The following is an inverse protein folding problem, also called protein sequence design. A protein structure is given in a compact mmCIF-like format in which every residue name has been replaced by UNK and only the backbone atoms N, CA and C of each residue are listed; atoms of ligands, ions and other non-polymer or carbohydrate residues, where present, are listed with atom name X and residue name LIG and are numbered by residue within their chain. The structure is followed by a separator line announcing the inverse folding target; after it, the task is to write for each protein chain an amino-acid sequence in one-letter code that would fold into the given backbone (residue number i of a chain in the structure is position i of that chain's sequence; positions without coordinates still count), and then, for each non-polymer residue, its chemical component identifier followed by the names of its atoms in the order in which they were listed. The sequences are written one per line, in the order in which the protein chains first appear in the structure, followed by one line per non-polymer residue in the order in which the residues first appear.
data_IF_158595951086
#
_entry.id   IF_158595951086
#
_cell.length_a   1.000
_cell.length_b   1.000
_cell.length_c   1.000
_cell.angle_alpha   90.00
_cell.angle_beta   90.00
_cell.angle_gamma   90.00
#
_symmetry.space_group_name_H-M   'P 1'
#
loop_
_entity.id
_entity.type
_entity.pdbx_description
1 polymer ?
2 non-polymer ?
3 non-polymer ?
4 water ?
#
# COMPACT_ATOMS: atom_id res chain seq x y z
N UNK A 1 -13.32 0.86 -5.18
CA UNK A 1 -13.25 0.50 -6.62
C UNK A 1 -11.91 0.77 -7.26
N UNK A 2 -11.71 0.22 -8.45
CA UNK A 2 -10.38 0.20 -9.03
C UNK A 2 -9.86 1.60 -9.38
N UNK A 3 -10.70 2.50 -9.89
CA UNK A 3 -10.25 3.82 -10.18
C UNK A 3 -9.88 4.56 -8.86
N UNK A 4 -10.67 4.42 -7.78
CA UNK A 4 -10.29 5.03 -6.54
C UNK A 4 -8.92 4.45 -6.03
N UNK A 5 -8.75 3.13 -6.16
CA UNK A 5 -7.48 2.52 -5.78
C UNK A 5 -6.32 3.06 -6.60
N UNK A 6 -6.55 3.44 -7.85
CA UNK A 6 -5.47 4.00 -8.68
C UNK A 6 -5.03 5.35 -8.17
N UNK A 7 -6.00 6.19 -7.78
CA UNK A 7 -5.66 7.51 -7.18
C UNK A 7 -4.91 7.33 -5.87
N UNK A 8 -5.38 6.46 -4.98
CA UNK A 8 -4.67 6.28 -3.74
C UNK A 8 -3.24 5.80 -4.01
N UNK A 9 -3.06 4.85 -4.91
CA UNK A 9 -1.73 4.33 -5.22
C UNK A 9 -0.88 5.42 -5.84
N UNK A 10 -1.40 6.19 -6.79
CA UNK A 10 -0.55 7.17 -7.44
C UNK A 10 -0.06 8.22 -6.43
N UNK A 11 -0.87 8.62 -5.48
CA UNK A 11 -0.49 9.63 -4.53
C UNK A 11 0.44 9.10 -3.45
N UNK A 12 0.08 7.98 -2.85
CA UNK A 12 0.90 7.31 -1.82
C UNK A 12 2.30 7.05 -2.41
N UNK A 13 2.35 6.59 -3.65
CA UNK A 13 3.62 6.23 -4.26
C UNK A 13 4.59 7.41 -4.46
N UNK A 14 4.13 8.64 -4.34
CA UNK A 14 5.07 9.81 -4.45
C UNK A 14 6.03 9.93 -3.27
N UNK A 15 5.96 9.04 -2.28
CA UNK A 15 6.91 9.03 -1.17
C UNK A 15 7.89 7.85 -1.34
N UNK A 16 7.79 7.07 -2.40
CA UNK A 16 8.73 5.95 -2.54
C UNK A 16 10.18 6.45 -2.63
N UNK A 17 10.45 7.42 -3.50
CA UNK A 17 11.84 7.78 -3.69
C UNK A 17 12.50 8.32 -2.40
N UNK A 18 11.80 9.07 -1.56
CA UNK A 18 12.41 9.59 -0.33
C UNK A 18 12.56 8.53 0.73
N UNK A 19 11.95 7.36 0.50
CA UNK A 19 12.05 6.30 1.51
C UNK A 19 13.01 5.17 1.08
N UNK A 20 13.61 5.25 -0.12
CA UNK A 20 14.43 4.17 -0.61
C UNK A 20 15.66 3.97 0.21
N UNK A 21 16.37 5.02 0.57
CA UNK A 21 17.68 4.87 1.13
C UNK A 21 17.58 4.22 2.50
N UNK A 22 16.60 4.63 3.29
CA UNK A 22 16.53 4.08 4.67
C UNK A 22 15.98 2.68 4.72
N UNK A 23 15.27 2.27 3.69
CA UNK A 23 14.65 0.94 3.62
C UNK A 23 15.52 -0.06 2.90
N UNK A 24 16.53 0.40 2.17
CA UNK A 24 17.28 -0.57 1.26
C UNK A 24 16.53 -1.05 0.03
N UNK A 25 15.44 -0.38 -0.32
CA UNK A 25 14.62 -0.75 -1.47
C UNK A 25 15.25 -0.25 -2.79
N UNK A 26 16.12 -1.08 -3.35
CA UNK A 26 16.82 -0.87 -4.61
C UNK A 26 15.82 -0.58 -5.73
N UNK A 27 16.17 0.23 -6.74
CA UNK A 27 15.29 0.38 -7.89
C UNK A 27 15.10 -0.95 -8.64
N UNK A 28 16.06 -1.86 -8.52
CA UNK A 28 15.97 -3.19 -9.13
C UNK A 28 15.04 -4.10 -8.42
N UNK A 29 14.62 -3.79 -7.21
CA UNK A 29 13.49 -4.51 -6.62
C UNK A 29 12.16 -3.87 -7.06
N UNK A 30 12.04 -2.55 -6.93
CA UNK A 30 10.81 -1.89 -7.36
C UNK A 30 11.14 -0.47 -7.86
N UNK A 31 10.91 -0.23 -9.13
CA UNK A 31 11.27 1.05 -9.80
C UNK A 31 10.24 2.16 -9.51
N UNK A 32 8.98 1.86 -9.76
CA UNK A 32 7.90 2.80 -9.58
C UNK A 32 6.87 2.08 -8.69
N UNK A 33 6.35 2.79 -7.70
CA UNK A 33 5.36 2.17 -6.80
C UNK A 33 4.17 1.57 -7.58
N UNK A 34 3.73 2.13 -8.73
CA UNK A 34 2.60 1.59 -9.48
C UNK A 34 2.80 0.12 -9.79
N UNK A 35 4.07 -0.33 -9.96
CA UNK A 35 4.30 -1.74 -10.35
C UNK A 35 3.90 -2.74 -9.23
N UNK A 36 3.75 -2.24 -8.02
CA UNK A 36 3.12 -3.09 -6.95
C UNK A 36 1.95 -3.90 -7.46
N UNK A 37 1.13 -3.33 -8.35
CA UNK A 37 -0.02 -3.97 -8.87
C UNK A 37 0.17 -4.88 -10.08
N UNK A 38 1.36 -4.98 -10.62
CA UNK A 38 1.61 -5.80 -11.80
C UNK A 38 1.42 -7.25 -11.44
N UNK A 39 0.86 -8.01 -12.39
CA UNK A 39 0.75 -9.44 -12.27
C UNK A 39 2.08 -10.10 -12.03
N UNK A 40 3.13 -9.43 -12.52
CA UNK A 40 4.53 -9.86 -12.57
C UNK A 40 5.43 -9.36 -11.39
N UNK A 41 4.85 -8.77 -10.32
CA UNK A 41 5.58 -8.30 -9.14
C UNK A 41 5.18 -9.04 -7.89
N UNK A 42 6.07 -9.82 -7.30
CA UNK A 42 5.77 -10.47 -6.06
C UNK A 42 6.11 -9.54 -4.89
N UNK A 43 5.13 -9.37 -4.01
CA UNK A 43 5.21 -8.49 -2.86
C UNK A 43 5.76 -9.32 -1.72
N UNK A 44 7.10 -9.32 -1.58
CA UNK A 44 7.73 -10.26 -0.65
C UNK A 44 8.94 -9.75 0.14
N UNK A 45 9.55 -8.68 -0.34
CA UNK A 45 10.83 -8.24 0.24
C UNK A 45 10.70 -7.54 1.55
N UNK A 46 11.47 -7.92 2.54
CA UNK A 46 11.47 -7.21 3.78
C UNK A 46 11.66 -5.69 3.54
N UNK A 47 12.57 -5.36 2.63
CA UNK A 47 12.89 -3.98 2.32
C UNK A 47 11.64 -3.19 1.88
N UNK A 48 10.78 -3.87 1.14
CA UNK A 48 9.48 -3.24 0.75
C UNK A 48 8.57 -3.00 1.95
N UNK A 49 8.55 -3.89 2.92
CA UNK A 49 7.87 -3.65 4.20
C UNK A 49 8.39 -2.44 4.94
N UNK A 50 9.74 -2.35 5.00
CA UNK A 50 10.33 -1.19 5.61
C UNK A 50 9.98 0.10 4.86
N UNK A 51 10.00 0.05 3.52
CA UNK A 51 9.61 1.22 2.70
C UNK A 51 8.18 1.59 2.96
N UNK A 52 7.26 0.62 3.05
CA UNK A 52 5.85 0.98 3.28
C UNK A 52 5.63 1.57 4.62
N UNK A 53 6.42 1.15 5.64
CA UNK A 53 6.35 1.84 6.96
C UNK A 53 6.77 3.31 6.82
N UNK A 54 7.91 3.54 6.16
CA UNK A 54 8.38 4.90 5.93
C UNK A 54 7.30 5.73 5.17
N UNK A 55 6.75 5.18 4.08
CA UNK A 55 5.76 5.88 3.27
C UNK A 55 4.53 6.17 4.09
N UNK A 56 4.08 5.18 4.87
CA UNK A 56 2.88 5.37 5.66
C UNK A 56 3.04 6.47 6.67
N UNK A 57 4.22 6.53 7.27
CA UNK A 57 4.39 7.43 8.38
C UNK A 57 4.42 8.87 7.91
N UNK A 58 4.82 9.05 6.66
CA UNK A 58 4.75 10.42 6.07
C UNK A 58 3.33 10.97 6.16
N UNK A 59 2.31 10.09 5.98
CA UNK A 59 0.93 10.53 6.00
C UNK A 59 0.19 10.13 7.25
N UNK A 60 0.93 9.69 8.27
CA UNK A 60 0.32 9.26 9.53
C UNK A 60 -0.70 8.12 9.36
N UNK A 61 -0.41 7.18 8.43
CA UNK A 61 -1.31 6.13 8.10
C UNK A 61 -1.11 4.89 8.94
N UNK A 62 -0.03 4.93 9.72
CA UNK A 62 0.18 3.84 10.72
C UNK A 62 0.21 4.39 12.11
N UNK A 63 -0.16 3.54 13.04
CA UNK A 63 -0.21 3.97 14.46
C UNK A 63 1.09 3.55 15.11
N UNK A 64 1.20 3.81 16.41
CA UNK A 64 2.45 3.44 17.09
C UNK A 64 2.71 1.94 17.29
N UNK A 65 1.73 1.10 17.01
CA UNK A 65 1.96 -0.37 16.95
C UNK A 65 2.37 -0.84 15.55
N UNK A 66 2.71 0.12 14.67
CA UNK A 66 3.15 -0.24 13.31
C UNK A 66 2.11 -1.03 12.58
N UNK A 67 0.85 -0.62 12.86
CA UNK A 67 -0.34 -1.13 12.15
C UNK A 67 -1.13 -0.01 11.62
N UNK A 68 -2.05 -0.31 10.71
CA UNK A 68 -2.80 0.76 10.10
C UNK A 68 -3.56 1.56 11.15
N UNK A 69 -3.54 2.88 10.98
CA UNK A 69 -4.35 3.80 11.82
C UNK A 69 -5.69 3.89 11.06
N UNK A 70 -6.75 3.28 11.61
CA UNK A 70 -7.97 3.17 10.90
C UNK A 70 -8.61 4.52 10.55
N UNK A 71 -8.66 5.47 11.50
CA UNK A 71 -9.30 6.73 11.19
C UNK A 71 -8.51 7.51 10.18
N UNK A 72 -7.18 7.56 10.35
CA UNK A 72 -6.36 8.33 9.36
C UNK A 72 -6.43 7.71 7.97
N UNK A 73 -6.52 6.37 7.89
CA UNK A 73 -6.60 5.69 6.61
C UNK A 73 -7.97 5.93 5.97
N UNK A 74 -9.05 5.88 6.75
CA UNK A 74 -10.37 6.25 6.22
C UNK A 74 -10.40 7.68 5.67
N UNK A 75 -9.85 8.63 6.45
CA UNK A 75 -9.81 10.03 6.02
C UNK A 75 -8.95 10.24 4.80
N UNK A 76 -7.85 9.52 4.73
CA UNK A 76 -7.03 9.58 3.50
C UNK A 76 -7.75 9.06 2.27
N UNK A 77 -8.38 7.93 2.36
CA UNK A 77 -9.07 7.37 1.18
C UNK A 77 -10.20 8.30 0.73
N UNK A 78 -10.95 8.82 1.73
CA UNK A 78 -12.05 9.76 1.47
C UNK A 78 -11.56 11.05 0.84
N UNK A 79 -10.27 11.34 0.82
CA UNK A 79 -9.77 12.62 0.29
C UNK A 79 -9.67 12.49 -1.21
N UNK A 80 -9.88 11.31 -1.82
CA UNK A 80 -9.81 11.11 -3.27
C UNK A 80 -11.23 11.09 -3.84
N UNK A 81 -11.37 11.39 -5.16
CA UNK A 81 -12.67 11.33 -5.80
C UNK A 81 -13.35 10.00 -5.59
N UNK A 82 -14.60 10.06 -5.13
CA UNK A 82 -15.40 8.86 -4.94
C UNK A 82 -14.84 7.95 -3.83
N UNK A 83 -13.99 8.51 -3.01
CA UNK A 83 -13.30 7.74 -1.96
C UNK A 83 -14.19 7.06 -0.97
N UNK A 84 -15.37 7.61 -0.69
CA UNK A 84 -16.25 6.95 0.28
C UNK A 84 -16.63 5.54 -0.15
N UNK A 85 -16.58 5.24 -1.44
CA UNK A 85 -16.99 3.91 -1.91
C UNK A 85 -15.95 2.83 -1.53
N UNK A 86 -14.71 3.25 -1.35
CA UNK A 86 -13.61 2.35 -1.10
C UNK A 86 -13.24 2.41 0.39
N UNK A 87 -13.50 3.51 1.14
CA UNK A 87 -12.82 3.67 2.44
C UNK A 87 -13.12 2.51 3.43
N UNK A 88 -14.37 2.17 3.64
CA UNK A 88 -14.69 1.09 4.56
C UNK A 88 -14.16 -0.23 4.08
N UNK A 89 -14.30 -0.52 2.80
CA UNK A 89 -13.86 -1.81 2.29
C UNK A 89 -12.36 -1.94 2.36
N UNK A 90 -11.61 -0.94 1.97
CA UNK A 90 -10.14 -1.07 2.06
C UNK A 90 -9.62 -1.17 3.48
N UNK A 91 -10.17 -0.44 4.44
CA UNK A 91 -9.79 -0.55 5.84
C UNK A 91 -10.11 -1.95 6.33
N UNK A 92 -11.26 -2.48 6.00
CA UNK A 92 -11.61 -3.85 6.36
C UNK A 92 -10.62 -4.86 5.80
N UNK A 93 -10.29 -4.76 4.52
CA UNK A 93 -9.37 -5.74 3.88
C UNK A 93 -8.02 -5.70 4.55
N UNK A 94 -7.48 -4.51 4.75
CA UNK A 94 -6.18 -4.39 5.40
C UNK A 94 -6.21 -4.94 6.83
N UNK A 95 -7.25 -4.60 7.59
CA UNK A 95 -7.26 -5.08 8.94
C UNK A 95 -7.46 -6.59 9.01
N UNK A 96 -8.22 -7.22 8.12
CA UNK A 96 -8.33 -8.68 8.11
C UNK A 96 -6.98 -9.30 7.77
N UNK A 97 -6.20 -8.70 6.87
CA UNK A 97 -4.88 -9.21 6.58
C UNK A 97 -3.93 -8.98 7.76
N UNK A 98 -4.01 -7.88 8.50
CA UNK A 98 -3.15 -7.71 9.62
C UNK A 98 -3.42 -8.79 10.63
N UNK A 99 -4.68 -9.19 10.88
CA UNK A 99 -4.96 -10.21 11.89
C UNK A 99 -4.28 -11.53 11.54
N UNK A 100 -4.14 -11.82 10.24
CA UNK A 100 -3.51 -13.09 9.81
C UNK A 100 -2.00 -13.13 10.08
N UNK A 101 -1.37 -11.97 10.31
CA UNK A 101 0.05 -11.85 10.45
C UNK A 101 0.49 -11.31 11.78
N UNK A 102 -0.45 -11.29 12.72
CA UNK A 102 -0.15 -10.70 14.02
C UNK A 102 0.98 -11.38 14.76
N UNK A 103 1.30 -12.65 14.44
CA UNK A 103 2.42 -13.34 15.17
C UNK A 103 3.76 -13.12 14.53
N UNK A 104 3.82 -12.37 13.39
CA UNK A 104 5.13 -11.99 12.85
C UNK A 104 5.76 -10.90 13.73
N UNK A 105 6.90 -11.23 14.32
CA UNK A 105 7.64 -10.31 15.28
C UNK A 105 8.38 -9.18 14.55
N UNK A 106 8.72 -9.39 13.28
CA UNK A 106 9.57 -8.39 12.53
C UNK A 106 8.62 -7.46 11.83
N UNK A 107 8.61 -6.18 12.22
CA UNK A 107 7.60 -5.21 11.71
C UNK A 107 7.72 -5.05 10.20
N UNK A 108 8.95 -4.98 9.65
CA UNK A 108 9.07 -4.90 8.20
C UNK A 108 8.54 -6.10 7.47
N UNK A 109 8.91 -7.31 7.93
CA UNK A 109 8.34 -8.49 7.33
C UNK A 109 6.84 -8.59 7.48
N UNK A 110 6.33 -8.25 8.64
CA UNK A 110 4.89 -8.25 8.81
C UNK A 110 4.20 -7.35 7.84
N UNK A 111 4.70 -6.14 7.69
CA UNK A 111 4.05 -5.24 6.78
C UNK A 111 4.06 -5.70 5.34
N UNK A 112 5.16 -6.28 4.89
CA UNK A 112 5.17 -6.76 3.53
C UNK A 112 4.21 -7.96 3.36
N UNK A 113 4.09 -8.82 4.37
CA UNK A 113 3.15 -9.96 4.33
C UNK A 113 1.70 -9.43 4.27
N UNK A 114 1.41 -8.38 5.07
CA UNK A 114 0.09 -7.73 5.06
C UNK A 114 -0.20 -7.13 3.66
N UNK A 115 0.83 -6.50 3.08
CA UNK A 115 0.67 -5.92 1.79
C UNK A 115 0.38 -6.93 0.68
N UNK A 116 1.04 -8.10 0.72
CA UNK A 116 0.78 -9.13 -0.25
C UNK A 116 -0.66 -9.68 -0.12
N UNK A 117 -1.12 -9.84 1.08
CA UNK A 117 -2.46 -10.30 1.40
C UNK A 117 -3.47 -9.27 0.87
N UNK A 118 -3.17 -7.99 1.10
CA UNK A 118 -4.04 -6.96 0.64
C UNK A 118 -4.08 -6.97 -0.87
N UNK A 119 -2.95 -7.14 -1.58
CA UNK A 119 -3.00 -7.25 -3.05
C UNK A 119 -3.86 -8.41 -3.52
N UNK A 120 -3.68 -9.57 -2.90
CA UNK A 120 -4.39 -10.77 -3.25
C UNK A 120 -5.91 -10.57 -3.09
N UNK A 121 -6.31 -10.06 -1.94
CA UNK A 121 -7.73 -9.94 -1.62
C UNK A 121 -8.35 -8.77 -2.42
N UNK A 122 -7.56 -7.73 -2.76
CA UNK A 122 -8.07 -6.64 -3.62
C UNK A 122 -8.36 -7.22 -5.02
N UNK A 123 -7.45 -8.10 -5.50
CA UNK A 123 -7.64 -8.72 -6.82
C UNK A 123 -8.91 -9.57 -6.80
N UNK A 124 -9.03 -10.41 -5.78
CA UNK A 124 -10.20 -11.27 -5.55
C UNK A 124 -11.46 -10.48 -5.46
N UNK A 125 -11.47 -9.33 -4.76
CA UNK A 125 -12.64 -8.44 -4.67
C UNK A 125 -12.94 -7.54 -5.88
N UNK A 126 -12.08 -7.59 -6.87
CA UNK A 126 -12.31 -6.86 -8.06
C UNK A 126 -11.98 -5.41 -7.98
N UNK A 127 -11.15 -4.95 -7.02
CA UNK A 127 -10.79 -3.55 -6.86
C UNK A 127 -9.29 -3.30 -7.13
N UNK A 128 -8.54 -4.30 -7.55
CA UNK A 128 -7.12 -4.09 -7.87
C UNK A 128 -7.02 -3.36 -9.23
N UNK A 129 -6.33 -2.23 -9.30
CA UNK A 129 -6.21 -1.54 -10.61
C UNK A 129 -5.11 -2.15 -11.44
N UNK A 130 -5.20 -1.88 -12.73
CA UNK A 130 -4.07 -2.19 -13.61
C UNK A 130 -2.99 -1.13 -13.41
N UNK A 131 -1.76 -1.49 -13.70
CA UNK A 131 -0.67 -0.50 -13.71
C UNK A 131 -1.02 0.70 -14.62
N UNK A 132 -1.62 0.39 -15.77
CA UNK A 132 -2.01 1.47 -16.72
C UNK A 132 -2.91 2.49 -16.05
N UNK A 133 -3.79 2.06 -15.15
CA UNK A 133 -4.76 3.03 -14.59
C UNK A 133 -4.07 3.92 -13.53
N UNK A 134 -3.07 3.38 -12.81
CA UNK A 134 -2.26 4.19 -11.90
C UNK A 134 -1.47 5.21 -12.72
N UNK A 135 -0.89 4.75 -13.84
CA UNK A 135 -0.15 5.67 -14.69
C UNK A 135 -1.00 6.81 -15.20
N UNK A 136 -2.22 6.50 -15.59
CA UNK A 136 -3.14 7.51 -16.13
C UNK A 136 -3.41 8.65 -15.13
N UNK A 137 -3.32 8.39 -13.84
CA UNK A 137 -3.51 9.41 -12.80
C UNK A 137 -2.24 9.93 -12.12
N UNK A 138 -1.07 9.54 -12.62
CA UNK A 138 0.16 9.95 -11.87
C UNK A 138 0.46 11.51 -11.64
N UNK A 139 0.01 12.30 -12.60
CA UNK A 139 0.17 13.76 -12.68
C UNK A 139 -0.64 14.56 -11.60
N UNK A 140 -1.64 13.93 -10.98
CA UNK A 140 -2.55 14.67 -10.11
C UNK A 140 -1.95 15.04 -8.79
N UNK A 141 -2.32 16.22 -8.30
CA UNK A 141 -2.05 16.64 -6.92
C UNK A 141 -0.57 17.11 -6.73
X LIG B 1 14.02 -9.57 11.71
X LIG C 1 17.73 0.53 6.68
X LIG D 1 11.33 4.77 -13.22
X LIG E 1 8.14 14.16 -0.59
X LIG F 1 -6.93 12.15 10.67
X LIG G 1 -2.08 2.63 0.21
X LIG G 1 -2.10 2.31 -1.28
X LIG G 1 -1.42 1.30 -1.82
X LIG G 1 -0.61 0.53 -0.86
X LIG G 1 -0.01 -0.60 -1.17
X LIG G 1 0.78 -1.28 -0.08
X LIG G 1 -0.23 -2.02 0.76
X LIG G 1 -0.01 -1.62 2.19
X LIG G 1 -1.25 -1.97 2.99
X LIG G 1 -0.86 -2.24 4.43
X LIG G 1 -0.84 -0.89 5.15
X LIG G 1 -0.08 -0.96 6.46
X LIG G 1 -0.75 -2.04 7.30
X LIG G 1 0.23 -3.10 7.77
X LIG G 1 0.02 -3.35 9.16
X LIG H 1 3.23 8.51 13.13
#
# INVERSE_FOLDING_TARGET
TAEVMSHVTAHFGKTLEECREESGLSVDILDEFKHFWSDDFDVVHRELGCAIICMSNKFSLMDDDVRMHHVNMDEYIKSFPNGQVLAEKMVKLIHNCEKQFDTETDDCTRVVKVAACFKEDSRKEGIAPEVAMVEAVIEKY
MG MG
MG MG
MG MG
MG MG
MG MG
M21 C1 C2 C3 C4 C5 C6 C7 C8 C9 C10 C11 C12 C13 C14 O
MG MG
#
